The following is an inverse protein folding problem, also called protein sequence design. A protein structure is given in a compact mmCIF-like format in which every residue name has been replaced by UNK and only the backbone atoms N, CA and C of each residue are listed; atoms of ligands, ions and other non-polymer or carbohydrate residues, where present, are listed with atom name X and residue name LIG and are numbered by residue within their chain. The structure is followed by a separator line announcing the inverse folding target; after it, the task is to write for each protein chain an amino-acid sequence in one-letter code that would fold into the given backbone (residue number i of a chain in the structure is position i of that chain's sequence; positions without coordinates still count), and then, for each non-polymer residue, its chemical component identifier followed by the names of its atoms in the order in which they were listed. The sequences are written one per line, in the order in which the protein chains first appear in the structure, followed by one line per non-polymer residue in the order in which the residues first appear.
data_IF_428076907509
#
_entry.id   IF_428076907509
#
_cell.length_a   1.000
_cell.length_b   1.000
_cell.length_c   1.000
_cell.angle_alpha   90.00
_cell.angle_beta   90.00
_cell.angle_gamma   90.00
#
_symmetry.space_group_name_H-M   'P 1'
#
loop_
_entity.id
_entity.type
_entity.pdbx_description
1 polymer ?
#
# COMPACT_ATOMS: atom_id res chain seq x y z
N UNK A 1 7.02 -78.18 -14.33
CA UNK A 1 6.56 -78.87 -12.93
C UNK A 1 7.67 -79.11 -12.22
N UNK A 2 7.12 -78.36 -10.66
CA UNK A 2 8.08 -78.65 -9.44
C UNK A 2 9.50 -77.09 -9.26
N UNK A 3 9.66 -76.89 -8.14
CA UNK A 3 9.18 -75.14 -8.14
C UNK A 3 10.40 -74.52 -6.98
N UNK A 4 10.45 -73.04 -7.07
CA UNK A 4 10.81 -72.76 -5.54
C UNK A 4 10.34 -71.52 -4.77
N UNK A 5 9.89 -71.55 -3.60
CA UNK A 5 9.78 -70.47 -2.57
C UNK A 5 10.62 -70.11 -2.06
N UNK A 6 10.50 -68.66 -1.70
CA UNK A 6 10.13 -68.25 -0.40
C UNK A 6 11.02 -66.62 -0.25
N UNK A 7 9.83 -65.96 0.09
CA UNK A 7 10.24 -64.81 1.42
C UNK A 7 11.10 -63.44 1.13
N UNK A 8 10.33 -62.37 1.51
CA UNK A 8 10.44 -61.22 2.12
C UNK A 8 10.71 -60.46 1.47
N UNK A 9 10.26 -59.42 0.83
CA UNK A 9 10.74 -57.45 1.34
C UNK A 9 9.64 -56.90 1.74
N UNK A 10 8.76 -56.60 2.93
CA UNK A 10 8.05 -55.54 3.60
C UNK A 10 8.98 -54.19 2.93
N UNK A 11 7.74 -53.82 2.11
CA UNK A 11 8.85 -51.82 1.71
C UNK A 11 7.02 -50.99 1.68
N UNK A 12 6.77 -50.83 2.92
CA UNK A 12 5.79 -49.57 3.47
C UNK A 12 6.68 -48.62 2.67
N UNK A 13 6.92 -47.46 1.78
CA UNK A 13 7.20 -46.37 1.57
C UNK A 13 6.01 -45.18 1.79
N UNK A 14 5.55 -44.98 2.71
CA UNK A 14 4.57 -43.90 3.19
C UNK A 14 5.52 -42.51 2.57
N UNK A 15 5.34 -42.16 1.89
CA UNK A 15 6.17 -40.58 1.19
C UNK A 15 5.58 -39.54 2.19
N UNK A 16 5.28 -39.39 2.89
CA UNK A 16 5.31 -38.28 3.94
C UNK A 16 5.66 -37.13 2.78
N UNK A 17 4.32 -36.31 2.13
CA UNK A 17 4.57 -35.09 1.99
C UNK A 17 4.99 -34.19 2.70
N UNK A 18 5.98 -34.13 3.68
CA UNK A 18 6.47 -33.01 4.27
C UNK A 18 6.04 -31.80 3.13
N UNK A 19 4.96 -31.00 3.64
CA UNK A 19 4.10 -30.08 3.24
C UNK A 19 5.40 -29.24 4.05
N UNK A 20 6.17 -28.81 3.01
CA UNK A 20 7.42 -27.05 3.86
C UNK A 20 6.03 -25.74 3.86
N UNK A 21 5.28 -26.26 4.99
CA UNK A 21 4.66 -24.75 5.24
C UNK A 21 5.01 -23.58 5.62
N UNK A 22 6.70 -23.07 4.73
CA UNK A 22 6.96 -22.06 5.10
C UNK A 22 6.19 -20.80 4.01
N UNK A 23 4.72 -20.72 4.80
CA UNK A 23 3.85 -19.45 4.10
C UNK A 23 4.02 -18.43 5.04
N UNK A 24 5.21 -17.65 4.74
CA UNK A 24 4.79 -15.83 5.01
C UNK A 24 3.34 -15.85 4.66
N UNK A 25 2.49 -15.69 5.82
CA UNK A 25 1.50 -15.37 5.35
C UNK A 25 0.98 -13.87 4.46
N UNK A 26 1.05 -13.63 3.47
CA UNK A 26 0.54 -12.44 3.17
C UNK A 26 -0.79 -12.06 4.11
N UNK A 27 -0.37 -10.71 3.99
CA UNK A 27 -1.33 -9.82 4.68
C UNK A 27 -2.96 -9.72 4.12
N UNK A 28 -3.86 -10.10 5.08
CA UNK A 28 -4.97 -9.83 4.56
C UNK A 28 -5.50 -8.28 4.16
N UNK A 29 -6.27 -8.27 3.17
CA UNK A 29 -6.31 -6.40 2.57
C UNK A 29 -7.73 -6.72 3.59
N UNK A 30 -7.18 -5.18 4.22
CA UNK A 30 -7.81 -4.68 5.20
C UNK A 30 -8.12 -2.72 4.56
N UNK A 31 -9.79 -2.32 4.82
CA UNK A 31 -10.01 -1.41 4.38
C UNK A 31 -10.73 -1.00 5.53
N UNK A 32 -10.44 0.63 6.14
CA UNK A 32 -10.62 1.22 7.05
C UNK A 32 -9.71 2.32 7.68
N UNK A 33 -9.95 3.25 8.43
CA UNK A 33 -9.54 4.35 8.76
C UNK A 33 -9.64 5.67 8.40
N UNK A 34 -8.27 5.84 8.14
CA UNK A 34 -7.93 7.51 8.13
C UNK A 34 -7.12 8.60 8.84
N UNK A 35 -7.17 9.66 8.73
CA UNK A 35 -6.31 10.19 9.21
C UNK A 35 -5.88 12.00 8.82
N UNK A 36 -5.19 12.88 9.28
CA UNK A 36 -4.36 13.91 8.32
C UNK A 36 -2.68 14.04 8.29
N UNK A 37 -2.26 14.32 7.06
CA UNK A 37 -1.06 14.51 6.77
C UNK A 37 -1.14 16.28 6.34
N UNK A 38 -0.08 16.22 6.97
CA UNK A 38 0.45 17.79 6.96
C UNK A 38 1.30 18.05 6.08
N UNK A 39 1.33 19.37 5.39
CA UNK A 39 2.07 18.98 3.81
C UNK A 39 3.17 20.96 4.67
N UNK A 40 4.34 20.22 3.89
CA UNK A 40 5.20 21.59 3.34
C UNK A 40 5.94 22.16 2.59
N UNK A 41 6.53 22.73 1.97
CA UNK A 41 7.47 22.94 0.56
C UNK A 41 6.37 23.73 -0.21
N UNK A 42 7.22 23.93 -1.12
CA UNK A 42 6.61 25.19 -2.71
C UNK A 42 4.88 25.19 -2.72
N UNK A 43 4.77 23.65 -2.77
CA UNK A 43 3.43 23.09 -3.89
C UNK A 43 2.19 22.68 -2.68
N UNK A 44 3.19 23.10 -1.05
CA UNK A 44 1.72 22.41 -0.31
C UNK A 44 0.17 24.04 -0.23
N UNK A 45 0.43 25.01 -0.66
CA UNK A 45 -0.68 25.70 -0.89
C UNK A 45 -1.84 25.22 -1.22
N UNK A 46 -1.25 24.21 -2.51
CA UNK A 46 -2.77 23.76 -3.35
C UNK A 46 -3.67 22.31 -2.08
N UNK A 47 -3.63 22.19 -1.47
CA UNK A 47 -4.03 21.40 -0.31
C UNK A 47 -4.21 22.44 1.18
N UNK A 48 -3.83 23.72 0.72
CA UNK A 48 -4.12 24.51 1.98
C UNK A 48 -3.09 24.22 3.36
N UNK A 49 -2.15 22.86 2.66
CA UNK A 49 -1.07 22.42 3.76
C UNK A 49 -1.43 21.56 4.85
N UNK A 50 -2.03 20.27 4.04
CA UNK A 50 -3.18 19.58 4.80
C UNK A 50 -3.36 18.21 3.57
N UNK A 51 -3.86 17.24 3.89
CA UNK A 51 -4.99 16.60 2.82
C UNK A 51 -5.49 15.40 4.26
N UNK A 52 -6.83 15.55 4.30
CA UNK A 52 -7.43 15.30 4.95
C UNK A 52 -7.61 13.55 4.46
N UNK A 53 -7.51 12.52 4.87
CA UNK A 53 -7.80 11.04 4.00
C UNK A 53 -8.90 10.71 4.76
N UNK A 54 -9.82 10.14 4.17
CA UNK A 54 -11.16 10.22 4.24
C UNK A 54 -11.29 7.97 4.41
N UNK A 55 -10.06 7.42 3.85
CA UNK A 55 -10.61 6.14 3.99
C UNK A 55 -8.91 5.45 3.21
N UNK A 56 -8.58 4.60 4.58
CA UNK A 56 -7.21 3.52 3.66
C UNK A 56 -7.58 2.42 3.52
N UNK A 57 -6.64 1.72 3.03
CA UNK A 57 -6.60 0.36 2.79
C UNK A 57 -4.96 0.02 2.70
N UNK A 58 -4.98 -0.83 3.55
CA UNK A 58 -3.51 -2.21 3.47
C UNK A 58 -3.80 -3.02 2.80
N UNK A 59 -2.64 -3.78 2.59
CA UNK A 59 -2.31 -5.00 2.07
C UNK A 59 -3.11 -5.43 0.55
N UNK A 60 -3.17 -4.18 -0.07
CA UNK A 60 -3.46 -3.52 -1.65
C UNK A 60 -2.77 -3.87 -2.63
N UNK A 61 -1.98 -5.52 -2.62
CA UNK A 61 -1.07 -6.03 -3.84
C UNK A 61 -1.91 -6.03 -5.23
N UNK A 62 -3.70 -5.89 -5.00
CA UNK A 62 -4.02 -5.84 -6.49
C UNK A 62 -3.76 -4.41 -7.21
N UNK A 63 -3.93 -3.30 -6.54
CA UNK A 63 -3.79 -2.37 -6.68
C UNK A 63 -2.09 -1.91 -6.52
N UNK A 64 -1.42 -1.99 -5.81
CA UNK A 64 -0.18 -1.56 -5.70
C UNK A 64 1.16 -2.31 -6.33
N UNK A 65 0.83 -3.63 -6.68
CA UNK A 65 1.66 -4.34 -6.80
C UNK A 65 2.42 -4.89 -5.74
N UNK A 66 2.25 -4.46 -4.23
CA UNK A 66 3.36 -3.90 -3.10
C UNK A 66 2.05 -4.76 -1.96
N UNK A 67 2.63 -5.94 -1.46
CA UNK A 67 1.78 -6.80 -0.58
C UNK A 67 1.58 -5.67 0.72
N UNK A 68 3.05 -5.05 1.40
CA UNK A 68 2.99 -4.39 2.42
C UNK A 68 2.90 -2.90 1.80
N UNK A 69 1.74 -2.57 1.50
CA UNK A 69 1.48 -1.01 1.56
C UNK A 69 0.16 -0.53 1.70
N UNK A 70 0.25 1.14 2.02
CA UNK A 70 -1.02 1.65 2.05
C UNK A 70 -1.43 2.12 1.36
N UNK A 71 -2.74 2.37 0.58
CA UNK A 71 -3.78 3.56 -0.05
C UNK A 71 -4.52 3.98 0.67
N UNK A 72 -4.50 5.42 0.56
CA UNK A 72 -5.13 6.20 1.41
C UNK A 72 -5.52 7.73 0.64
N UNK A 73 -6.60 7.69 0.24
CA UNK A 73 -7.41 8.83 -0.20
C UNK A 73 -8.07 9.62 0.20
N UNK A 74 -9.06 10.97 -0.49
CA UNK A 74 -9.59 11.84 -0.26
C UNK A 74 -11.39 11.83 -0.06
N UNK A 75 -12.12 12.66 0.60
CA UNK A 75 -13.57 12.07 0.67
C UNK A 75 -14.12 12.86 -1.00
N UNK A 76 -14.62 11.64 -1.48
CA UNK A 76 -15.12 11.24 -2.81
C UNK A 76 -13.61 10.10 -3.50
N UNK A 77 -13.21 9.75 -3.54
CA UNK A 77 -12.65 8.55 -4.07
C UNK A 77 -13.26 7.55 -3.18
N UNK A 78 -13.47 6.42 -3.67
CA UNK A 78 -13.87 4.94 -3.10
C UNK A 78 -12.61 4.28 -3.43
N UNK A 79 -12.32 3.18 -1.82
CA UNK A 79 -11.66 1.94 -2.53
C UNK A 79 -12.30 1.10 -2.90
N UNK A 80 -11.73 0.46 -3.86
CA UNK A 80 -12.53 -0.90 -4.22
C UNK A 80 -12.64 -1.71 -3.63
N UNK A 81 -13.55 -2.44 -3.04
CA UNK A 81 -13.63 -3.97 -2.53
C UNK A 81 -13.03 -5.17 -3.16
N UNK A 82 -13.35 -5.26 -4.17
CA UNK A 82 -12.65 -6.32 -4.89
C UNK A 82 -11.38 -6.21 -5.94
N UNK A 83 -10.79 -7.55 -6.28
CA UNK A 83 -9.53 -7.47 -6.92
C UNK A 83 -9.99 -6.93 -8.44
N UNK A 84 -9.27 -6.17 -8.82
CA UNK A 84 -9.34 -5.86 -10.50
C UNK A 84 -10.13 -4.46 -10.61
N UNK A 85 -10.81 -4.00 -9.92
CA UNK A 85 -11.76 -2.73 -9.69
C UNK A 85 -10.64 -1.54 -9.78
N UNK A 86 -11.26 -0.13 -10.59
CA UNK A 86 -10.01 1.07 -10.51
C UNK A 86 -10.42 2.00 -9.39
N UNK A 87 -9.73 2.52 -8.08
CA UNK A 87 -9.90 3.88 -8.01
C UNK A 87 -11.03 4.50 -8.82
N UNK A 88 -12.24 4.68 -8.22
CA UNK A 88 -13.12 6.15 -8.93
C UNK A 88 -13.58 6.79 -8.27
N UNK A 89 -13.00 8.09 -8.75
CA UNK A 89 -13.83 9.31 -8.03
C UNK A 89 -15.01 9.80 -8.03
N UNK A 90 -15.83 9.48 -7.02
CA UNK A 90 -17.52 9.90 -7.00
C UNK A 90 -17.74 11.03 -6.05
N UNK A 91 -19.13 11.69 -6.39
CA UNK A 91 -19.63 12.54 -5.75
C UNK A 91 -19.48 13.86 -6.62
N UNK A 92 -19.49 14.91 -6.04
CA UNK A 92 -19.80 16.07 -6.62
C UNK A 92 -18.74 17.76 -6.22
N UNK A 93 -18.09 16.93 -5.14
CA UNK A 93 -16.74 17.64 -4.67
C UNK A 93 -15.69 17.41 -5.45
N UNK A 94 -15.12 17.57 -6.20
CA UNK A 94 -13.89 17.10 -7.42
C UNK A 94 -12.80 18.28 -7.26
N UNK A 95 -12.87 19.07 -6.65
CA UNK A 95 -12.89 19.92 -6.63
C UNK A 95 -11.17 19.98 -5.71
N UNK A 96 -10.65 19.42 -4.94
CA UNK A 96 -9.80 18.59 -4.62
C UNK A 96 -10.01 17.71 -4.49
N UNK A 97 -8.83 16.40 -5.03
CA UNK A 97 -8.98 14.73 -4.55
C UNK A 97 -7.45 14.84 -4.56
N UNK A 98 -7.13 13.12 -3.84
CA UNK A 98 -5.67 12.71 -3.86
C UNK A 98 -5.76 11.45 -3.63
N UNK A 99 -4.89 10.84 -3.89
CA UNK A 99 -4.62 9.16 -3.66
C UNK A 99 -2.94 9.01 -3.62
N UNK A 100 -3.02 8.93 -2.29
CA UNK A 100 -1.49 8.44 -1.45
C UNK A 100 -0.92 6.84 -1.45
N UNK A 101 -0.36 6.48 -2.45
CA UNK A 101 0.30 5.23 -2.07
C UNK A 101 1.61 5.43 -1.15
N UNK A 102 1.69 4.67 -0.08
CA UNK A 102 2.54 4.62 0.81
C UNK A 102 3.46 3.11 1.06
N UNK A 103 4.58 2.83 1.34
CA UNK A 103 5.00 1.91 1.33
C UNK A 103 7.14 2.02 2.46
N UNK A 104 7.23 1.52 2.98
CA UNK A 104 8.46 1.64 3.60
C UNK A 104 10.04 1.78 2.43
N UNK A 105 9.48 1.59 1.11
CA UNK A 105 10.26 1.54 -0.27
C UNK A 105 10.34 2.31 -1.14
N UNK A 106 8.71 3.11 -1.13
CA UNK A 106 8.81 4.59 -1.69
C UNK A 106 6.90 5.04 -1.31
N UNK A 107 7.23 5.86 -1.58
CA UNK A 107 6.01 6.90 -1.79
C UNK A 107 5.47 7.49 -3.42
N UNK A 108 3.97 7.12 -3.47
CA UNK A 108 3.56 7.82 -5.08
C UNK A 108 2.70 8.29 -4.59
N UNK A 109 2.50 9.76 -5.34
CA UNK A 109 0.67 10.49 -4.80
C UNK A 109 0.26 11.63 -5.95
N UNK A 110 -0.78 11.63 -5.84
CA UNK A 110 -1.46 11.91 -6.87
C UNK A 110 -2.32 13.07 -6.60
N UNK A 111 -2.25 14.83 -6.89
CA UNK A 111 -3.18 15.33 -6.03
C UNK A 111 -3.80 16.30 -7.66
N UNK A 112 -5.03 16.31 -7.41
CA UNK A 112 -5.75 17.25 -8.66
C UNK A 112 -6.38 18.45 -7.48
N UNK A 113 -6.16 19.47 -8.29
CA UNK A 113 -6.35 20.71 -7.23
C UNK A 113 -6.37 21.84 -8.62
N UNK A 114 -7.52 22.77 -8.41
CA UNK A 114 -7.13 23.88 -9.63
C UNK A 114 -7.41 23.20 -11.01
N UNK A 115 -8.14 22.09 -10.69
CA UNK A 115 -8.02 21.73 -12.45
C UNK A 115 -6.73 20.79 -12.99
N UNK A 116 -6.32 20.77 -12.07
CA UNK A 116 -4.69 20.19 -12.69
C UNK A 116 -4.00 18.61 -11.47
N UNK A 117 -4.15 17.92 -12.56
CA UNK A 117 -2.82 16.75 -11.89
C UNK A 117 -1.61 16.72 -11.42
N UNK A 118 -1.28 16.79 -10.44
CA UNK A 118 0.42 16.88 -10.13
C UNK A 118 1.01 15.51 -9.43
N UNK A 119 1.48 15.04 -9.94
CA UNK A 119 2.08 13.53 -9.98
C UNK A 119 3.73 13.74 -8.97
N UNK A 120 3.79 13.19 -7.81
CA UNK A 120 4.90 13.21 -6.89
C UNK A 120 5.00 11.95 -6.48
N UNK A 121 6.73 11.44 -6.66
CA UNK A 121 7.28 10.19 -6.27
C UNK A 121 8.31 10.70 -5.16
N UNK A 122 8.37 10.08 -3.86
CA UNK A 122 9.48 9.75 -3.33
C UNK A 122 11.30 9.94 -4.25
N UNK A 123 12.10 9.98 -3.76
CA UNK A 123 13.47 9.80 -4.03
C UNK A 123 13.77 8.57 -3.31
N UNK A 124 14.20 7.52 -4.14
CA UNK A 124 14.43 6.18 -3.40
C UNK A 124 15.62 6.02 -3.19
N UNK A 125 16.56 6.96 -3.88
CA UNK A 125 17.71 6.76 -3.13
C UNK A 125 17.87 7.38 -2.06
N UNK A 126 17.40 7.76 -1.17
CA UNK A 126 17.27 8.26 0.09
C UNK A 126 16.46 7.92 0.82
N UNK A 127 16.62 7.66 2.11
CA UNK A 127 15.63 7.27 3.10
C UNK A 127 14.32 8.20 3.18
N UNK A 128 13.16 7.18 3.07
CA UNK A 128 11.55 7.39 2.67
C UNK A 128 11.02 8.04 3.90
N UNK A 129 11.21 7.85 5.12
CA UNK A 129 11.10 8.07 6.05
C UNK A 129 9.59 7.85 6.49
N UNK A 130 9.09 6.76 5.97
CA UNK A 130 7.98 5.77 6.58
C UNK A 130 7.80 4.58 7.47
N UNK A 131 7.37 4.71 8.40
CA UNK A 131 7.09 3.00 9.07
C UNK A 131 6.10 2.75 8.95
N UNK A 132 6.19 1.46 8.72
CA UNK A 132 4.68 1.19 9.18
C UNK A 132 4.25 -0.21 10.23
N UNK A 133 3.66 0.66 10.92
CA UNK A 133 3.48 -1.01 12.29
C UNK A 133 2.05 -1.48 12.15
N UNK A 134 2.17 -2.73 11.54
CA UNK A 134 1.10 -3.68 11.22
C UNK A 134 0.37 -4.24 12.78
N UNK A 135 1.23 -3.58 14.36
CA UNK A 135 0.65 -4.15 15.61
C UNK A 135 -0.60 -3.08 16.18
N UNK A 136 -0.17 -1.71 15.50
CA UNK A 136 -0.82 -0.26 16.10
C UNK A 136 -1.62 -0.32 14.77
N UNK A 137 -1.85 -0.94 13.44
CA UNK A 137 -2.37 -0.55 12.52
C UNK A 137 -2.26 0.75 12.07
N UNK A 138 -0.98 1.17 11.82
CA UNK A 138 -0.43 2.76 11.55
C UNK A 138 0.59 2.71 10.74
N UNK A 139 0.35 3.87 9.71
CA UNK A 139 1.24 4.66 9.01
C UNK A 139 2.19 5.70 9.29
N UNK A 140 3.29 5.92 9.81
CA UNK A 140 3.60 7.38 10.25
C UNK A 140 4.75 7.49 9.10
N UNK A 141 4.50 8.98 8.73
CA UNK A 141 5.29 9.74 7.61
C UNK A 141 6.14 10.87 9.00
N UNK A 142 7.34 11.10 8.82
CA UNK A 142 8.43 11.40 10.02
C UNK A 142 9.59 12.52 8.62
N UNK A 143 9.26 13.85 8.56
CA UNK A 143 10.04 14.09 7.16
C UNK A 143 9.72 13.73 6.03
N UNK A 144 8.91 12.64 5.38
CA UNK A 144 8.69 12.06 4.18
C UNK A 144 8.64 12.75 2.84
N UNK A 145 9.71 12.62 2.30
CA UNK A 145 9.69 13.71 1.37
C UNK A 145 9.60 12.59 -0.07
N UNK A 146 8.27 13.44 -1.09
CA UNK A 146 8.22 13.37 -2.46
C UNK A 146 8.32 15.04 -3.13
N UNK A 147 9.30 14.30 -4.72
CA UNK A 147 9.39 15.46 -5.87
C UNK A 147 8.10 15.49 -6.65
N UNK A 148 7.89 16.34 -6.64
CA UNK A 148 6.85 16.64 -8.22
C UNK A 148 7.35 16.32 -9.78
N UNK A 149 7.03 15.13 -9.92
CA UNK A 149 7.42 14.71 -11.56
C UNK A 149 7.46 15.44 -12.30
N UNK A 150 6.65 16.87 -13.10
CA UNK A 150 6.82 17.56 -13.94
C UNK A 150 7.96 18.78 -13.68
N UNK A 151 7.90 19.22 -12.46
CA UNK A 151 8.54 20.52 -11.92
C UNK A 151 9.52 20.60 -10.72
N UNK A 152 9.81 18.95 -10.06
CA UNK A 152 10.56 18.65 -8.78
C UNK A 152 10.65 19.33 -8.40
N UNK A 153 9.53 20.21 -7.62
CA UNK A 153 9.20 20.63 -6.77
C UNK A 153 8.70 20.09 -5.26
N UNK A 154 9.40 20.07 -4.17
CA UNK A 154 9.32 18.93 -3.14
C UNK A 154 8.16 19.36 -2.12
N UNK A 155 7.67 18.20 -1.33
CA UNK A 155 6.65 18.06 -0.32
C UNK A 155 7.30 17.38 0.37
N UNK A 156 6.84 18.21 1.73
CA UNK A 156 7.27 17.38 3.20
C UNK A 156 5.74 16.40 3.83
N UNK A 157 5.68 15.55 4.16
CA UNK A 157 5.03 15.01 5.08
C UNK A 157 4.90 14.38 6.06
N UNK A 158 4.20 15.35 6.93
CA UNK A 158 3.97 14.65 8.55
C UNK A 158 2.70 14.23 8.97
N UNK A 159 2.98 13.00 9.50
CA UNK A 159 1.38 12.74 10.30
C UNK A 159 1.11 11.05 10.37
N UNK A 160 0.33 10.67 10.76
CA UNK A 160 0.36 9.30 10.92
C UNK A 160 -1.47 8.65 10.52
N UNK A 161 -1.48 8.14 9.60
CA UNK A 161 -2.67 6.70 9.14
C UNK A 161 -2.89 5.81 9.51
N UNK A 162 -3.72 5.73 10.12
CA UNK A 162 -5.01 4.54 10.14
C UNK A 162 -5.21 3.85 9.46
N UNK A 163 -5.18 2.02 9.48
CA UNK A 163 -6.18 1.15 8.54
C UNK A 163 -7.42 0.38 9.46
#
# INVERSE_FOLDING_TARGET
MKPLSYIYLLGIALVLFSSCSNGDEEPDAEIGGGGTLTLSGDEAHYTSGKLEVSETAYGRADLTGLEESLVAVSSGISIPKTAGEELVPEGSDLEQQFVVVASEMAISMSIFADGTKRDYVSDVSKAINVTIDQSSKEVTFNDAAVVNADNGSILTLNGTLVW
#
